data_IF_333604912566
#
_entry.id   IF_333604912566
#
_cell.length_a   1.000
_cell.length_b   1.000
_cell.length_c   1.000
_cell.angle_alpha   90.00
_cell.angle_beta   90.00
_cell.angle_gamma   90.00
#
_symmetry.space_group_name_H-M   'P 1'
#
loop_
_entity.id
_entity.type
_entity.pdbx_description
1 polymer ?
#
# COMPACT_ATOMS: atom_id res chain seq x y z
N UNK A 1 -19.36 13.17 -13.92
CA UNK A 1 -18.00 14.01 -13.41
C UNK A 1 -17.35 12.54 -12.98
N UNK A 2 -16.00 12.42 -14.21
CA UNK A 2 -14.96 11.85 -13.54
C UNK A 2 -14.05 12.01 -12.74
N UNK A 3 -14.09 12.06 -11.77
CA UNK A 3 -13.38 12.35 -10.44
C UNK A 3 -11.52 12.45 -10.74
N UNK A 4 -11.19 13.43 -10.45
CA UNK A 4 -10.03 13.92 -11.24
C UNK A 4 -8.73 12.19 -10.16
N UNK A 5 -8.14 11.89 -11.00
CA UNK A 5 -6.99 11.12 -10.79
C UNK A 5 -6.48 11.57 -8.84
N UNK A 6 -6.61 10.40 -7.88
CA UNK A 6 -6.16 10.90 -6.68
C UNK A 6 -4.61 11.06 -6.67
N UNK A 7 -4.54 12.20 -6.20
CA UNK A 7 -2.99 12.40 -5.87
C UNK A 7 -2.82 12.53 -4.46
N UNK A 8 -1.97 11.98 -3.67
CA UNK A 8 -1.46 12.52 -2.41
C UNK A 8 -0.28 13.08 -1.94
N UNK A 9 -0.30 13.82 -1.07
CA UNK A 9 0.05 14.77 -0.76
C UNK A 9 1.71 14.50 0.09
N UNK A 10 2.40 14.82 1.03
CA UNK A 10 3.49 14.28 1.51
C UNK A 10 2.78 14.04 2.90
N UNK A 11 1.70 14.81 3.57
CA UNK A 11 1.22 13.90 4.88
C UNK A 11 0.44 13.07 4.45
N UNK A 12 -0.34 12.90 3.46
CA UNK A 12 -1.44 11.96 3.14
C UNK A 12 -0.24 10.63 2.96
N UNK A 13 0.41 10.86 2.20
CA UNK A 13 1.83 9.40 2.56
C UNK A 13 2.29 9.34 3.23
N UNK A 14 2.29 9.87 4.10
CA UNK A 14 2.97 9.30 5.78
C UNK A 14 1.80 8.90 6.57
N UNK A 15 0.30 9.51 6.70
CA UNK A 15 -0.72 8.66 6.74
C UNK A 15 -1.07 7.51 6.33
N UNK A 16 -0.90 7.29 5.21
CA UNK A 16 -0.93 5.90 4.60
C UNK A 16 -0.14 5.14 4.75
N UNK A 17 1.24 5.16 4.85
CA UNK A 17 2.58 3.99 5.34
C UNK A 17 2.10 3.50 6.96
N UNK A 18 2.07 4.89 7.81
CA UNK A 18 1.63 4.47 9.04
C UNK A 18 0.36 3.59 9.16
N UNK A 19 -0.83 3.95 8.65
CA UNK A 19 -1.75 3.21 9.21
C UNK A 19 -1.77 1.75 8.16
N UNK A 20 -0.62 1.70 6.98
CA UNK A 20 -0.45 0.30 6.69
C UNK A 20 0.55 -0.72 7.74
N UNK A 21 1.24 0.42 8.26
CA UNK A 21 2.35 -0.30 9.47
C UNK A 21 1.02 -0.95 10.82
N UNK A 22 0.22 0.15 10.96
CA UNK A 22 -1.04 -0.39 12.15
C UNK A 22 -1.23 -1.49 11.90
N UNK A 23 -1.89 -1.63 10.67
CA UNK A 23 -2.75 -2.78 9.77
C UNK A 23 -2.30 -4.06 9.93
N UNK A 24 -0.78 -4.40 9.59
CA UNK A 24 -0.04 -5.30 9.66
C UNK A 24 0.29 -5.72 10.91
N UNK A 25 0.37 -5.07 11.77
CA UNK A 25 0.79 -5.32 13.38
C UNK A 25 -0.67 -5.69 13.96
N UNK A 26 -1.92 -5.08 14.21
CA UNK A 26 -3.17 -5.52 14.19
C UNK A 26 -3.40 -6.92 14.18
N UNK A 27 -2.64 -7.13 12.61
CA UNK A 27 -3.05 -8.39 11.88
C UNK A 27 -2.41 -9.64 11.96
N UNK A 28 -1.29 -9.43 12.75
CA UNK A 28 -0.03 -10.23 13.21
C UNK A 28 0.44 -10.52 11.66
N UNK A 29 0.40 -9.61 10.89
CA UNK A 29 1.46 -9.90 9.65
C UNK A 29 3.06 -8.99 9.69
N UNK A 30 3.89 -9.36 8.69
CA UNK A 30 5.33 -8.92 8.87
C UNK A 30 5.35 -8.04 7.56
N UNK A 31 5.52 -6.60 7.87
CA UNK A 31 5.45 -5.85 6.89
C UNK A 31 7.02 -5.65 6.94
N UNK A 32 7.66 -6.10 5.44
CA UNK A 32 8.77 -5.87 5.21
C UNK A 32 8.92 -4.77 4.95
N UNK A 33 8.65 -3.99 3.77
CA UNK A 33 8.42 -2.33 3.22
C UNK A 33 7.00 -1.87 3.29
N UNK A 34 7.27 -0.13 3.11
CA UNK A 34 5.70 0.08 2.18
C UNK A 34 6.56 1.20 1.84
N UNK A 35 6.07 1.73 0.50
CA UNK A 35 6.51 2.78 -0.37
C UNK A 35 5.43 3.72 -0.63
N UNK A 36 4.34 4.39 -0.05
CA UNK A 36 3.62 5.40 -0.76
C UNK A 36 3.96 6.33 -1.33
N UNK A 37 3.63 6.66 -3.07
CA UNK A 37 4.00 7.25 -3.62
C UNK A 37 2.66 8.15 -3.47
N UNK A 38 3.01 9.53 -4.79
CA UNK A 38 1.66 10.26 -4.91
C UNK A 38 0.63 9.79 -5.76
N UNK A 39 0.81 8.44 -6.59
CA UNK A 39 -0.38 8.06 -7.00
C UNK A 39 -0.14 6.48 -7.01
N UNK A 40 0.12 5.67 -5.99
CA UNK A 40 0.03 4.45 -6.07
C UNK A 40 0.87 4.01 -5.07
N UNK A 41 0.58 2.94 -3.99
CA UNK A 41 1.41 2.76 -3.11
C UNK A 41 2.05 0.63 -3.31
N UNK A 42 3.12 0.93 -2.71
CA UNK A 42 3.87 -0.78 -2.52
C UNK A 42 3.45 -1.31 -1.58
N UNK A 43 3.47 -2.37 -1.37
CA UNK A 43 3.72 -2.99 -0.05
C UNK A 43 4.10 -4.39 0.17
N UNK A 44 5.13 -4.72 0.77
CA UNK A 44 6.32 -5.75 0.67
C UNK A 44 5.47 -6.69 2.23
N UNK A 45 5.14 -8.35 2.30
CA UNK A 45 4.29 -8.40 3.59
C UNK A 45 3.87 -10.06 3.78
N UNK A 46 4.50 -10.09 4.66
CA UNK A 46 4.86 -11.96 4.89
C UNK A 46 3.20 -12.21 5.97
N UNK A 47 2.32 -12.81 5.35
CA UNK A 47 1.26 -12.62 5.95
C UNK A 47 0.34 -14.29 5.72
N UNK A 48 1.39 -15.10 6.72
CA UNK A 48 1.63 -16.63 7.43
C UNK A 48 0.00 -17.62 6.60
N UNK A 49 -1.18 -17.42 6.73
CA UNK A 49 -2.37 -18.49 5.80
C UNK A 49 -3.35 -17.52 5.69
N UNK A 50 -2.96 -16.13 5.41
CA UNK A 50 -3.56 -14.91 4.81
C UNK A 50 -3.64 -14.96 3.60
N UNK A 51 -4.49 -15.43 2.69
CA UNK A 51 -4.49 -14.99 1.24
C UNK A 51 -4.45 -13.55 1.15
N UNK A 52 -3.48 -13.30 -0.30
CA UNK A 52 -3.25 -12.40 -0.86
C UNK A 52 -4.58 -11.02 -0.85
N UNK A 53 -5.31 -11.81 -1.37
CA UNK A 53 -6.53 -10.89 -1.84
C UNK A 53 -6.95 -9.93 -0.56
N UNK A 54 -7.14 -10.70 0.92
CA UNK A 54 -7.73 -10.77 2.25
C UNK A 54 -6.58 -9.69 2.65
N UNK A 55 -5.27 -9.59 2.62
CA UNK A 55 -4.58 -8.73 2.90
C UNK A 55 -5.21 -7.19 2.14
N UNK A 56 -5.12 -7.44 0.78
CA UNK A 56 -5.42 -6.07 0.11
C UNK A 56 -6.61 -5.19 0.47
N UNK A 57 -7.40 -6.30 0.90
CA UNK A 57 -9.15 -6.03 1.15
C UNK A 57 -9.12 -5.51 1.90
N UNK A 58 -7.89 -5.26 3.08
CA UNK A 58 -8.10 -5.08 4.52
C UNK A 58 -6.96 -3.76 4.55
N UNK A 59 -5.85 -3.80 3.80
CA UNK A 59 -4.61 -2.56 4.01
C UNK A 59 -5.60 -1.12 2.96
N UNK A 60 -6.37 -1.53 1.94
CA UNK A 60 -7.07 -0.58 1.56
C UNK A 60 -8.69 0.62 2.29
N UNK A 61 -9.44 -0.34 2.59
CA UNK A 61 -10.37 0.30 3.50
C UNK A 61 -9.83 1.13 4.67
N UNK A 62 -8.76 0.34 5.51
CA UNK A 62 -7.85 0.64 6.55
C UNK A 62 -7.10 2.34 5.99
N UNK A 63 -6.74 2.09 4.89
CA UNK A 63 -6.23 3.93 4.46
C UNK A 63 -7.08 4.79 4.14
N UNK A 64 -7.86 3.94 3.56
CA UNK A 64 -9.06 5.21 3.27
C UNK A 64 -9.50 5.46 4.20
N UNK A 65 -10.19 4.91 5.27
CA UNK A 65 -10.76 5.52 6.53
C UNK A 65 -9.76 6.65 7.25
N UNK A 66 -8.31 6.06 7.12
CA UNK A 66 -7.41 7.33 7.94
C UNK A 66 -7.64 8.22 7.12
N UNK A 67 -7.53 8.36 5.61
CA UNK A 67 -7.43 9.51 4.29
C UNK A 67 -8.92 10.62 4.71
N UNK A 68 -10.16 9.79 4.92
CA UNK A 68 -11.04 10.44 5.39
C UNK A 68 -11.54 11.40 6.64
N UNK A 69 -10.39 10.31 7.74
CA UNK A 69 -10.59 10.95 8.77
C UNK A 69 -10.20 12.36 9.18
N UNK A 70 -8.42 12.46 8.24
CA UNK A 70 -7.50 13.66 8.76
C UNK A 70 -7.76 14.54 7.85
N UNK A 71 -8.20 14.12 6.59
CA UNK A 71 -7.79 14.80 5.14
C UNK A 71 -9.35 15.49 4.85
N UNK A 72 -9.84 14.52 3.95
CA UNK A 72 -10.87 14.96 3.18
C UNK A 72 -12.36 13.87 3.38
N UNK A 73 -13.09 13.77 4.02
CA UNK A 73 -13.87 12.71 4.50
C UNK A 73 -15.15 12.63 3.20
N UNK A 74 -15.16 13.77 2.24
CA UNK A 74 -16.54 13.88 0.97
C UNK A 74 -15.53 13.21 -0.21
N UNK A 75 -14.21 12.58 -0.30
CA UNK A 75 -13.79 11.84 -1.11
C UNK A 75 -13.95 10.94 -1.33
N UNK A 76 -14.58 10.44 -1.92
CA UNK A 76 -15.41 8.78 -2.26
C UNK A 76 -14.17 7.81 -2.64
N UNK A 77 -13.57 8.22 -3.96
CA UNK A 77 -12.42 7.37 -4.34
C UNK A 77 -11.18 7.51 -4.42
N UNK A 78 -10.39 7.38 -3.20
CA UNK A 78 -8.76 7.47 -3.01
C UNK A 78 -8.30 6.31 -3.40
N UNK A 79 -8.83 5.13 -4.18
CA UNK A 79 -7.73 4.69 -4.66
C UNK A 79 -8.57 3.98 -6.03
N UNK A 80 -7.88 3.23 -6.91
CA UNK A 80 -8.07 2.64 -7.99
C UNK A 80 -9.10 1.55 -7.66
N UNK A 81 -10.05 0.50 -8.16
CA UNK A 81 -10.94 -0.51 -7.70
C UNK A 81 -10.17 -1.77 -7.67
N UNK A 82 -9.29 -2.15 -8.57
CA UNK A 82 -7.83 -3.47 -8.35
C UNK A 82 -6.74 -3.08 -8.01
N UNK A 83 -5.94 -4.00 -7.58
CA UNK A 83 -4.54 -3.56 -7.61
C UNK A 83 -3.49 -4.93 -7.67
N UNK A 84 -2.50 -4.86 -8.18
CA UNK A 84 -1.72 -5.85 -8.65
C UNK A 84 -0.89 -6.71 -7.27
N UNK A 85 -1.07 -7.76 -7.18
CA UNK A 85 -0.59 -8.93 -6.36
C UNK A 85 0.41 -9.68 -6.98
N UNK A 86 1.42 -9.87 -6.41
CA UNK A 86 2.86 -10.83 -6.85
C UNK A 86 2.97 -11.88 -5.78
N UNK A 87 2.79 -13.14 -6.13
CA UNK A 87 3.83 -13.84 -5.39
C UNK A 87 5.30 -13.76 -5.01
N UNK A 88 5.84 -13.84 -3.83
CA UNK A 88 7.15 -13.98 -4.08
C UNK A 88 7.20 -15.16 -2.58
N UNK A 89 8.20 -16.15 -3.22
CA UNK A 89 8.63 -17.45 -2.71
C UNK A 89 10.28 -17.68 -2.23
N UNK A 90 10.89 -16.85 -2.43
CA UNK A 90 12.33 -17.10 -2.04
C UNK A 90 12.81 -15.86 -1.52
N UNK A 91 13.94 -16.45 -1.18
CA UNK A 91 14.56 -14.77 -0.15
C UNK A 91 15.41 -14.02 -1.25
N UNK A 92 15.44 -14.22 -2.21
CA UNK A 92 16.49 -13.84 -3.30
C UNK A 92 15.24 -12.85 -3.56
N UNK A 93 14.61 -13.33 -4.65
CA UNK A 93 13.44 -12.56 -4.69
C UNK A 93 12.69 -11.37 -3.71
N UNK A 94 12.91 -12.07 -2.94
CA UNK A 94 12.35 -10.89 -1.34
C UNK A 94 13.11 -9.83 -1.31
N UNK A 95 14.17 -9.97 -1.40
CA UNK A 95 15.90 -8.62 -0.79
C UNK A 95 14.95 -8.20 -2.34
N UNK A 96 15.13 -8.10 -3.51
CA UNK A 96 15.13 -7.56 -4.47
C UNK A 96 13.60 -6.65 -4.63
N UNK A 97 12.44 -7.74 -3.65
CA UNK A 97 11.08 -6.85 -4.05
C UNK A 97 11.57 -5.52 -3.04
N UNK A 98 12.13 -6.24 -1.62
CA UNK A 98 12.25 -5.07 -0.63
C UNK A 98 12.90 -3.81 -1.23
N UNK A 99 14.10 -4.25 -1.98
CA UNK A 99 14.94 -2.96 -2.75
C UNK A 99 14.02 -2.26 -3.68
N UNK A 100 13.43 -2.99 -4.68
CA UNK A 100 12.89 -2.07 -5.57
C UNK A 100 11.66 -1.62 -4.70
N UNK A 101 11.29 -1.83 -3.45
CA UNK A 101 9.75 -0.59 -3.37
C UNK A 101 10.91 0.19 -2.28
N UNK A 102 11.56 0.33 -1.41
CA UNK A 102 12.13 0.55 -1.11
C UNK A 102 12.86 1.91 -1.77
N UNK A 103 13.91 1.46 -3.07
CA UNK A 103 14.62 2.51 -3.93
C UNK A 103 13.25 3.44 -4.49
N UNK A 104 12.58 3.08 -5.02
CA UNK A 104 11.10 3.43 -5.33
C UNK A 104 11.02 3.01 -6.82
N UNK A 105 10.03 2.94 -7.69
CA UNK A 105 9.66 2.54 -8.93
C UNK A 105 9.97 3.97 -10.07
N UNK A 106 11.28 4.38 -10.14
CA UNK A 106 11.03 5.50 -10.97
C UNK A 106 12.15 5.16 -12.00
N UNK A 107 12.15 3.46 -12.17
CA UNK A 107 13.31 3.32 -12.88
C UNK A 107 12.26 2.51 -14.08
N UNK A 108 12.20 2.45 -15.17
CA UNK A 108 11.76 1.83 -16.11
C UNK A 108 12.14 0.80 -16.13
N UNK A 109 11.29 -0.59 -16.39
CA UNK A 109 11.71 -2.25 -16.67
C UNK A 109 12.48 -1.90 -17.82
N UNK A 110 14.10 -2.06 -17.90
CA UNK A 110 14.81 -2.83 -19.05
C UNK A 110 14.60 -4.02 -19.36
#
# INVERSE_FOLDING_TARGET
MSEDACRLSEEQRDAVEKQIEETCRQRGWFLHTVNCRSNHVHVVVSGAETRPKKIRMDLKPWATRRLKERFDPERENWWGERGSIRFVFDEESLEAAILYVAEGQDRPRV
#
